data_IF_345771420126
#
_entry.id   IF_345771420126
#
_cell.length_a   1.000
_cell.length_b   1.000
_cell.length_c   1.000
_cell.angle_alpha   90.00
_cell.angle_beta   90.00
_cell.angle_gamma   90.00
#
_symmetry.space_group_name_H-M   'P 1'
#
loop_
_entity.id
_entity.type
_entity.pdbx_description
1 polymer ?
#
# COMPACT_ATOMS: atom_id res chain seq x y z
N UNK A 1 75.00 -38.57 -10.96
CA UNK A 1 74.74 -37.11 -9.92
C UNK A 1 73.07 -37.04 -9.68
N UNK A 2 72.47 -37.62 -8.50
CA UNK A 2 71.43 -37.55 -8.06
C UNK A 2 70.76 -36.43 -7.49
N UNK A 3 69.10 -36.54 -7.47
CA UNK A 3 68.20 -35.91 -6.62
C UNK A 3 68.04 -34.45 -6.73
N UNK A 4 67.07 -33.81 -6.18
CA UNK A 4 65.48 -34.43 -6.00
C UNK A 4 64.54 -34.00 -6.43
N UNK A 5 63.25 -34.46 -6.50
CA UNK A 5 61.72 -34.25 -6.75
C UNK A 5 61.10 -33.56 -5.31
N UNK A 6 60.75 -32.36 -5.46
CA UNK A 6 60.46 -31.99 -4.35
C UNK A 6 58.71 -32.11 -4.10
N UNK A 7 58.07 -31.88 -2.97
CA UNK A 7 56.30 -32.04 -3.01
C UNK A 7 55.33 -31.15 -3.60
N UNK A 8 54.21 -31.54 -3.87
CA UNK A 8 53.08 -30.74 -3.86
C UNK A 8 52.64 -29.44 -2.38
N UNK A 9 51.53 -28.80 -3.13
CA UNK A 9 50.40 -28.61 -2.16
C UNK A 9 48.96 -28.57 -2.70
N UNK A 10 48.19 -29.68 -2.34
CA UNK A 10 46.70 -29.86 -2.32
C UNK A 10 45.59 -28.71 -2.42
N UNK A 11 44.74 -28.71 -2.84
CA UNK A 11 43.52 -28.15 -2.36
C UNK A 11 43.19 -26.56 -2.90
N UNK A 12 42.25 -26.90 -3.67
CA UNK A 12 41.38 -25.79 -3.65
C UNK A 12 39.90 -26.53 -3.81
N UNK A 13 38.45 -26.42 -3.16
CA UNK A 13 37.31 -26.46 -3.11
C UNK A 13 36.68 -26.74 -4.79
N UNK A 14 36.39 -27.43 -5.01
CA UNK A 14 34.78 -27.92 -4.89
C UNK A 14 33.98 -26.53 -5.10
N UNK A 15 33.26 -26.89 -5.65
CA UNK A 15 31.64 -26.60 -6.12
C UNK A 15 31.35 -25.06 -5.38
N UNK A 16 30.87 -23.88 -5.78
CA UNK A 16 30.27 -23.30 -5.02
C UNK A 16 28.80 -23.16 -6.41
N UNK A 17 27.80 -23.77 -6.87
CA UNK A 17 26.29 -23.54 -7.61
C UNK A 17 25.93 -21.97 -7.58
N UNK A 18 26.13 -21.53 -8.33
CA UNK A 18 25.59 -20.08 -8.82
C UNK A 18 24.25 -20.77 -9.31
N UNK A 19 23.48 -21.03 -8.23
CA UNK A 19 21.74 -21.19 -8.44
C UNK A 19 21.44 -19.74 -8.34
N UNK A 20 21.54 -19.00 -8.84
CA UNK A 20 21.05 -17.52 -9.16
C UNK A 20 19.35 -17.28 -8.97
N UNK A 21 18.69 -17.97 -8.25
CA UNK A 21 17.12 -17.74 -7.82
C UNK A 21 16.84 -16.53 -8.33
N UNK A 22 16.02 -16.51 -9.23
CA UNK A 22 15.35 -16.07 -9.52
C UNK A 22 14.18 -15.48 -8.94
N UNK A 23 13.88 -14.71 -7.88
CA UNK A 23 13.08 -13.95 -6.85
C UNK A 23 12.21 -13.74 -8.02
N UNK A 24 11.19 -14.52 -8.31
CA UNK A 24 10.03 -13.83 -9.36
C UNK A 24 9.17 -13.31 -8.25
N UNK A 25 9.28 -12.49 -8.20
CA UNK A 25 8.46 -11.47 -7.16
C UNK A 25 6.79 -11.39 -8.19
N UNK A 26 6.09 -12.02 -8.31
CA UNK A 26 5.00 -11.68 -8.51
C UNK A 26 4.28 -10.58 -8.41
N UNK A 27 4.03 -9.47 -9.63
CA UNK A 27 3.48 -8.65 -9.59
C UNK A 27 2.10 -8.68 -8.51
N UNK A 28 2.09 -7.93 -7.40
CA UNK A 28 0.85 -7.74 -6.29
C UNK A 28 -0.09 -7.36 -7.31
N UNK A 29 -1.38 -7.67 -7.58
CA UNK A 29 -2.18 -7.62 -8.57
C UNK A 29 -2.74 -6.72 -7.73
N UNK A 30 -3.03 -5.47 -8.19
CA UNK A 30 -3.74 -4.42 -7.54
C UNK A 30 -5.44 -4.53 -7.53
N UNK A 31 -6.11 -5.08 -6.64
CA UNK A 31 -7.36 -5.16 -6.49
C UNK A 31 -8.17 -4.08 -6.23
N UNK A 32 -9.28 -4.48 -6.38
CA UNK A 32 -10.45 -3.44 -5.84
C UNK A 32 -11.73 -3.85 -5.28
N UNK A 33 -12.38 -3.00 -4.25
CA UNK A 33 -13.12 -3.95 -3.21
C UNK A 33 -14.25 -2.94 -2.47
N UNK A 34 -14.99 -3.04 -2.33
CA UNK A 34 -16.05 -2.36 -1.15
C UNK A 34 -16.36 -2.93 -0.14
N UNK A 35 -15.64 -1.34 0.73
CA UNK A 35 -16.06 -1.84 2.26
C UNK A 35 -17.38 -0.65 2.51
N UNK A 36 -18.20 -1.33 4.12
CA UNK A 36 -19.43 -0.77 4.54
C UNK A 36 -20.17 -1.47 5.11
N UNK A 37 -21.21 -1.27 6.12
CA UNK A 37 -21.49 0.39 6.59
C UNK A 37 -19.87 0.37 7.02
N UNK A 38 -19.95 1.84 6.84
CA UNK A 38 -18.46 2.40 8.02
C UNK A 38 -18.60 3.55 8.13
N UNK A 39 -17.84 4.15 9.49
CA UNK A 39 -18.38 5.53 10.04
C UNK A 39 -17.22 6.42 9.89
N UNK A 40 -16.99 7.58 9.67
CA UNK A 40 -15.33 8.40 9.51
C UNK A 40 -15.22 8.82 11.12
N UNK A 41 -14.25 8.07 11.94
CA UNK A 41 -13.93 9.32 12.78
C UNK A 41 -12.76 10.44 12.48
N UNK A 42 -12.35 10.57 11.19
CA UNK A 42 -11.19 11.97 11.06
C UNK A 42 -11.29 11.91 10.03
N UNK A 43 -11.13 13.23 9.00
CA UNK A 43 -10.44 13.48 7.98
C UNK A 43 -9.25 14.64 7.87
N UNK A 44 -8.11 14.26 7.93
CA UNK A 44 -6.94 15.46 7.50
C UNK A 44 -6.78 15.52 6.08
N UNK A 45 -5.58 16.35 6.09
CA UNK A 45 -5.18 16.84 4.81
C UNK A 45 -3.78 16.85 4.93
N UNK A 46 -3.22 15.92 4.12
CA UNK A 46 -1.46 15.76 4.10
C UNK A 46 -0.94 17.20 3.67
N UNK A 47 -0.91 18.22 3.99
CA UNK A 47 -0.10 19.59 3.31
C UNK A 47 1.17 19.34 3.36
N UNK A 48 1.97 18.38 3.90
CA UNK A 48 3.94 18.01 3.39
C UNK A 48 4.02 16.90 2.79
N UNK A 49 4.89 17.46 2.11
CA UNK A 49 5.49 16.12 0.80
C UNK A 49 6.59 15.65 1.89
N UNK A 50 6.06 14.62 2.74
CA UNK A 50 7.28 14.08 3.75
C UNK A 50 7.49 12.79 3.62
N UNK A 51 8.07 11.52 3.65
CA UNK A 51 8.34 10.65 3.75
C UNK A 51 8.13 10.20 2.15
N UNK A 52 7.84 10.60 0.97
CA UNK A 52 8.11 10.23 -0.02
C UNK A 52 6.06 10.46 -0.24
N UNK A 53 5.53 11.40 0.23
CA UNK A 53 4.33 11.57 0.19
C UNK A 53 4.11 12.53 -0.78
N UNK A 54 2.93 12.73 -1.49
CA UNK A 54 2.45 14.56 -1.93
C UNK A 54 1.58 15.42 -1.26
N UNK A 55 1.83 16.47 -1.32
CA UNK A 55 0.96 17.43 -0.37
C UNK A 55 -0.27 17.21 -0.94
N UNK A 56 -1.54 17.55 -0.41
CA UNK A 56 -2.52 17.52 -0.71
C UNK A 56 -3.47 15.84 -0.78
N UNK A 57 -2.83 15.22 -0.67
CA UNK A 57 -3.69 13.33 0.08
C UNK A 57 -4.79 14.09 0.64
N UNK A 58 -5.40 13.23 1.13
CA UNK A 58 -6.48 13.03 2.17
C UNK A 58 -6.40 11.78 2.54
N UNK A 59 -6.33 11.60 4.01
CA UNK A 59 -6.31 10.43 4.69
C UNK A 59 -7.71 10.59 5.47
N UNK A 60 -8.23 9.35 5.81
CA UNK A 60 -9.60 8.94 6.38
C UNK A 60 -8.53 8.19 7.45
N UNK A 61 -9.56 8.74 8.37
CA UNK A 61 -9.34 7.21 10.00
C UNK A 61 -10.97 6.78 9.58
N UNK A 62 -11.10 5.31 9.88
CA UNK A 62 -12.26 4.49 10.01
C UNK A 62 -12.71 4.41 10.96
N UNK A 63 -14.05 4.84 11.91
CA UNK A 63 -13.95 4.30 12.98
C UNK A 63 -14.09 2.90 13.40
N UNK A 64 -13.38 2.38 14.65
CA UNK A 64 -13.31 0.71 14.66
C UNK A 64 -12.90 -0.02 13.88
N UNK A 65 -12.08 0.79 12.40
CA UNK A 65 -11.60 -0.02 11.47
C UNK A 65 -12.84 -0.27 10.70
N UNK A 66 -12.59 -1.06 9.38
CA UNK A 66 -13.48 -1.71 8.51
C UNK A 66 -13.12 -3.23 8.00
N UNK A 67 -13.59 -3.94 7.42
CA UNK A 67 -13.62 -5.25 7.18
C UNK A 67 -12.50 -5.26 5.91
N UNK A 68 -11.58 -5.83 5.30
CA UNK A 68 -11.04 -5.54 4.36
C UNK A 68 -11.19 -6.70 3.56
N UNK A 69 -11.56 -6.01 2.01
CA UNK A 69 -12.03 -7.31 1.05
C UNK A 69 -11.26 -8.35 0.62
N UNK A 70 -11.17 -9.31 0.05
CA UNK A 70 -11.07 -10.17 -0.37
C UNK A 70 -9.85 -9.82 -1.29
N UNK A 71 -8.55 -10.29 -1.32
CA UNK A 71 -7.56 -9.82 -2.14
C UNK A 71 -6.75 -8.34 -1.91
N UNK A 72 -7.25 -7.83 -1.16
CA UNK A 72 -6.72 -6.80 -0.68
C UNK A 72 -5.47 -6.61 0.03
N UNK A 73 -4.85 -5.79 -0.31
CA UNK A 73 -3.05 -6.01 1.01
C UNK A 73 -2.71 -4.82 1.33
N UNK A 74 -3.62 -4.13 2.07
CA UNK A 74 -3.72 -2.82 2.61
C UNK A 74 -4.15 -2.56 4.09
N UNK A 75 -3.85 -1.68 4.33
CA UNK A 75 -4.33 -1.12 5.97
C UNK A 75 -5.73 -0.76 6.22
N UNK A 76 -6.41 -1.81 7.44
CA UNK A 76 -7.74 -1.65 7.13
C UNK A 76 -8.48 -0.56 8.54
N UNK A 77 -7.37 0.28 8.82
CA UNK A 77 -7.83 1.45 9.88
C UNK A 77 -7.77 3.05 9.21
N UNK A 78 -6.95 2.87 7.91
CA UNK A 78 -6.65 4.33 7.12
C UNK A 78 -6.70 3.90 5.83
N UNK A 79 -7.77 5.36 5.03
CA UNK A 79 -7.53 4.82 3.68
C UNK A 79 -7.23 6.43 3.42
N UNK A 80 -6.68 6.33 1.94
CA UNK A 80 -5.73 7.91 1.41
C UNK A 80 -6.74 8.00 0.41
N UNK A 81 -6.25 8.83 -0.28
CA UNK A 81 -6.58 9.39 -1.72
C UNK A 81 -5.07 10.26 -2.06
N UNK A 82 -4.80 9.85 -3.64
CA UNK A 82 -3.70 11.00 -4.52
C UNK A 82 -4.27 11.78 -4.72
N UNK A 83 -3.64 12.96 -4.35
CA UNK A 83 -3.87 14.00 -5.00
C UNK A 83 -5.42 15.33 -4.57
N UNK A 84 -5.79 16.03 -4.19
CA UNK A 84 -6.89 16.85 -4.57
C UNK A 84 -6.92 17.66 -5.98
N UNK A 85 -7.21 16.56 -6.79
CA UNK A 85 -8.06 17.79 -7.96
C UNK A 85 -9.79 17.67 -7.92
N UNK A 86 -10.38 18.93 -8.42
CA UNK A 86 -11.88 18.93 -8.56
C UNK A 86 -13.11 18.20 -8.62
N UNK A 87 -12.59 17.05 -9.05
CA UNK A 87 -13.13 15.51 -8.34
C UNK A 87 -13.13 15.62 -7.35
N UNK A 88 -12.05 15.44 -6.35
CA UNK A 88 -11.58 14.99 -5.31
C UNK A 88 -11.88 15.78 -4.03
N UNK A 89 -12.28 17.33 -4.60
CA UNK A 89 -12.71 17.68 -3.79
C UNK A 89 -14.26 18.24 -3.32
N UNK A 90 -15.07 17.49 -4.18
CA UNK A 90 -16.44 17.09 -4.06
C UNK A 90 -16.88 15.72 -3.19
N UNK A 91 -15.61 14.92 -3.15
CA UNK A 91 -15.52 13.50 -1.98
C UNK A 91 -15.14 14.04 -1.09
N UNK A 92 -13.69 15.14 -0.56
CA UNK A 92 -13.73 15.58 0.78
C UNK A 92 -14.93 16.76 1.15
N UNK A 93 -16.24 17.50 0.69
CA UNK A 93 -17.13 17.64 0.92
C UNK A 93 -18.36 16.76 0.82
N UNK A 94 -17.87 15.22 0.22
CA UNK A 94 -19.17 14.29 0.62
C UNK A 94 -18.64 13.81 1.55
N UNK A 95 -17.56 13.50 1.98
CA UNK A 95 -16.82 12.73 3.23
C UNK A 95 -17.18 13.70 4.47
N UNK A 96 -16.45 14.90 4.26
CA UNK A 96 -17.15 15.89 5.72
C UNK A 96 -18.16 15.93 6.17
N UNK A 97 -19.35 15.69 4.99
CA UNK A 97 -20.39 16.04 5.24
C UNK A 97 -20.96 14.62 6.17
N UNK A 98 -20.89 13.37 5.32
CA UNK A 98 -21.10 12.02 5.88
C UNK A 98 -20.29 12.25 7.14
N UNK A 99 -19.26 12.67 7.83
CA UNK A 99 -18.49 12.64 9.14
C UNK A 99 -19.41 13.45 9.84
N UNK A 100 -19.97 14.36 9.28
CA UNK A 100 -20.62 15.45 10.11
C UNK A 100 -22.00 15.06 10.64
N UNK A 101 -22.52 14.69 9.55
CA UNK A 101 -23.93 13.84 9.85
C UNK A 101 -24.21 12.40 10.76
N UNK A 102 -23.10 12.12 10.85
CA UNK A 102 -22.92 10.65 11.49
C UNK A 102 -23.29 9.71 10.40
N UNK A 103 -23.34 9.74 8.71
CA UNK A 103 -23.97 9.09 7.90
C UNK A 103 -23.24 7.64 7.79
N UNK A 104 -23.55 6.57 7.75
CA UNK A 104 -23.00 5.39 6.78
C UNK A 104 -22.54 5.33 5.75
N UNK A 105 -21.09 4.90 5.21
CA UNK A 105 -20.49 5.10 3.94
C UNK A 105 -20.51 3.56 3.33
N UNK A 106 -20.43 3.53 2.06
CA UNK A 106 -19.71 2.43 1.47
C UNK A 106 -18.96 3.15 0.84
N UNK A 107 -17.84 2.49 0.79
CA UNK A 107 -16.22 3.08 0.36
C UNK A 107 -15.79 1.91 -0.71
N UNK A 108 -15.25 2.86 -1.95
CA UNK A 108 -14.90 1.55 -2.81
C UNK A 108 -12.92 2.17 -2.64
N UNK A 109 -12.86 0.87 -2.48
CA UNK A 109 -11.02 0.68 -1.99
C UNK A 109 -10.40 0.24 -3.17
N UNK A 110 -8.92 0.37 -3.11
CA UNK A 110 -7.87 -0.08 -4.19
C UNK A 110 -6.70 -0.02 -3.56
N UNK A 111 -6.21 -1.23 -3.53
CA UNK A 111 -4.22 -1.25 -3.20
C UNK A 111 -3.40 -1.32 -4.38
N UNK A 112 -3.92 -0.89 -5.18
CA UNK A 112 -2.82 -0.43 -6.45
C UNK A 112 -1.68 0.67 -5.82
N UNK A 113 -0.48 0.15 -6.14
CA UNK A 113 0.35 1.25 -6.07
C UNK A 113 0.07 2.53 -6.46
N UNK A 114 -0.20 2.41 -8.12
CA UNK A 114 -0.45 3.43 -9.07
C UNK A 114 -1.56 4.74 -8.21
N UNK A 115 -2.06 4.51 -7.48
CA UNK A 115 -3.23 4.77 -6.73
C UNK A 115 -2.90 5.59 -5.34
N UNK A 116 -1.81 4.76 -4.72
CA UNK A 116 -1.37 4.75 -3.05
C UNK A 116 -1.01 6.15 -3.04
N UNK A 117 -1.18 6.50 -2.05
CA UNK A 117 -0.68 8.33 -1.62
C UNK A 117 0.51 8.13 -0.57
N UNK A 118 -0.24 6.64 0.00
CA UNK A 118 0.74 6.41 1.14
C UNK A 118 1.19 4.79 1.45
N UNK A 119 2.09 4.04 0.71
CA UNK A 119 2.87 2.87 0.90
C UNK A 119 1.95 1.66 2.35
N UNK A 120 1.11 0.89 1.63
CA UNK A 120 0.60 0.25 3.06
C UNK A 120 -0.85 0.49 3.04
N UNK A 121 -1.26 1.51 2.48
CA UNK A 121 -2.84 2.16 2.79
C UNK A 121 -3.81 2.05 1.38
N UNK A 122 -4.93 1.96 1.95
CA UNK A 122 -5.75 1.47 0.46
C UNK A 122 -5.92 2.89 -0.14
N UNK A 123 -6.14 3.10 -1.21
CA UNK A 123 -6.65 3.99 -1.96
C UNK A 123 -8.26 4.48 -2.14
N UNK A 124 -9.03 5.49 -1.66
CA UNK A 124 -10.03 5.67 -1.84
C UNK A 124 -10.52 5.67 -3.54
N UNK A 125 -11.36 5.00 -4.45
CA UNK A 125 -11.71 4.96 -5.58
C UNK A 125 -13.55 5.84 -5.64
N UNK A 126 -13.53 5.68 -5.19
CA UNK A 126 -15.36 5.97 -4.19
C UNK A 126 -16.06 6.12 -3.41
N UNK A 127 -17.27 7.33 -2.77
CA UNK A 127 -17.94 7.10 -1.41
C UNK A 127 -19.41 7.08 -1.87
N UNK A 128 -19.95 6.52 -1.25
CA UNK A 128 -21.72 6.47 -1.06
C UNK A 128 -22.08 6.48 -0.11
N UNK A 129 -22.89 7.49 0.17
CA UNK A 129 -24.01 7.78 1.35
C UNK A 129 -25.18 6.36 1.16
N UNK A 130 -25.16 5.50 2.52
CA UNK A 130 -26.16 4.79 3.00
C UNK A 130 -27.52 5.22 3.19
#
# INVERSE_FOLDING_TARGET
MSLPVMRMPAVKFRFLSLLLMMAISSPAAAAVGATGPVYIENISIIEQAVLGHRAGNLELKIKDGFTLPAGLTCSNVYITTLEADDSKKRLFTLLTAAKMTQQPLLLHISDDPQHAAIPGRCSLVAATVL
#
